data_IF_072893928164
#
_entry.id   IF_072893928164
#
_cell.length_a   1.000
_cell.length_b   1.000
_cell.length_c   1.000
_cell.angle_alpha   90.00
_cell.angle_beta   90.00
_cell.angle_gamma   90.00
#
_symmetry.space_group_name_H-M   'P 1'
#
loop_
_entity.id
_entity.type
_entity.pdbx_description
1 polymer ?
#
# COMPACT_ATOMS: atom_id res chain seq x y z
N UNK A 1 5.76 31.95 -5.77
CA UNK A 1 5.88 30.70 -4.92
C UNK A 1 5.04 29.41 -5.42
N UNK A 2 2.85 30.43 -6.15
CA UNK A 2 2.42 29.01 -6.39
C UNK A 2 2.96 27.83 -7.76
N UNK A 3 3.68 29.28 -8.46
CA UNK A 3 4.28 28.00 -9.78
C UNK A 3 5.03 27.07 -9.63
N UNK A 4 5.90 27.32 -8.66
CA UNK A 4 7.02 26.46 -7.69
C UNK A 4 6.08 25.23 -7.98
N UNK A 5 5.04 25.30 -6.92
CA UNK A 5 4.28 24.53 -6.36
C UNK A 5 3.53 23.73 -7.36
N UNK A 6 2.92 24.23 -8.53
CA UNK A 6 2.09 23.50 -9.56
C UNK A 6 3.12 22.54 -10.42
N UNK A 7 4.46 23.08 -10.73
CA UNK A 7 5.31 22.33 -11.27
C UNK A 7 5.89 21.08 -10.52
N UNK A 8 6.09 21.37 -9.32
CA UNK A 8 6.59 20.05 -7.76
C UNK A 8 5.33 19.10 -7.96
N UNK A 9 3.57 19.73 -7.72
CA UNK A 9 2.88 18.75 -8.03
C UNK A 9 2.28 18.21 -9.01
N UNK A 10 2.52 18.55 -10.49
CA UNK A 10 2.69 17.81 -12.15
C UNK A 10 3.98 17.18 -12.22
N UNK A 11 4.87 17.26 -11.56
CA UNK A 11 5.98 16.86 -11.20
C UNK A 11 5.81 15.52 -10.72
N UNK A 12 5.62 15.18 -9.41
CA UNK A 12 4.97 14.21 -8.37
C UNK A 12 3.75 13.61 -9.08
N UNK A 13 2.93 13.89 -10.01
CA UNK A 13 2.12 13.05 -10.44
C UNK A 13 2.55 12.24 -11.94
N UNK A 14 3.42 13.02 -12.50
CA UNK A 14 3.85 12.33 -13.87
C UNK A 14 5.19 10.83 -12.99
N UNK A 15 5.39 11.18 -12.00
CA UNK A 15 6.55 10.12 -10.99
C UNK A 15 5.16 8.97 -10.45
N UNK A 16 4.00 9.10 -9.90
CA UNK A 16 3.18 8.00 -9.72
C UNK A 16 2.72 7.52 -10.76
N UNK A 17 1.85 8.35 -11.43
CA UNK A 17 1.60 7.91 -12.90
C UNK A 17 2.67 6.25 -13.74
N UNK A 18 3.65 7.18 -13.98
CA UNK A 18 4.64 5.85 -13.86
C UNK A 18 4.91 5.12 -13.46
N UNK A 19 5.02 5.20 -11.85
CA UNK A 19 5.04 4.30 -11.06
C UNK A 19 3.69 3.16 -11.19
N UNK A 20 2.97 3.79 -11.24
CA UNK A 20 1.70 2.56 -11.31
C UNK A 20 1.40 1.85 -12.65
N UNK A 21 2.16 2.73 -13.55
CA UNK A 21 2.44 2.21 -14.45
C UNK A 21 3.52 0.89 -15.09
N UNK A 22 4.34 0.59 -14.12
CA UNK A 22 5.29 0.01 -14.22
C UNK A 22 4.85 -1.10 -13.18
N UNK A 23 4.24 -0.90 -11.98
CA UNK A 23 3.36 -1.92 -11.55
C UNK A 23 2.12 -2.79 -12.02
N UNK A 24 1.51 -2.12 -13.14
CA UNK A 24 0.12 -2.48 -13.68
C UNK A 24 0.99 -3.85 -14.60
N UNK A 25 1.87 -4.10 -14.57
CA UNK A 25 2.57 -4.57 -15.45
C UNK A 25 3.07 -6.15 -15.33
N UNK A 26 3.62 -6.03 -13.14
CA UNK A 26 3.86 -7.08 -12.80
C UNK A 26 3.17 -7.53 -11.58
N UNK A 27 2.12 -6.62 -11.48
CA UNK A 27 1.01 -6.99 -10.07
C UNK A 27 -0.25 -7.00 -10.57
N UNK A 28 -0.94 -8.31 -9.64
CA UNK A 28 -2.55 -8.50 -10.18
C UNK A 28 -3.79 -7.30 -10.02
N UNK A 29 -4.26 -7.52 -10.77
CA UNK A 29 -5.42 -5.95 -11.07
C UNK A 29 -6.05 -5.29 -9.45
N UNK A 30 -6.04 -6.46 -8.86
CA UNK A 30 -6.88 -6.07 -7.08
C UNK A 30 -5.51 -5.80 -6.18
N UNK A 31 -4.44 -6.04 -6.33
CA UNK A 31 -3.37 -5.60 -5.43
C UNK A 31 -2.97 -4.04 -6.45
N UNK A 32 -3.02 -4.25 -7.35
CA UNK A 32 -2.61 -2.56 -8.34
C UNK A 32 -4.30 -1.47 -8.12
N UNK A 33 -4.86 -1.84 -7.88
CA UNK A 33 -6.15 -0.85 -7.75
C UNK A 33 -6.70 -0.44 -6.33
N UNK A 34 -5.55 -1.31 -5.50
CA UNK A 34 -5.70 -0.92 -3.75
C UNK A 34 -4.50 -0.16 -3.93
N UNK A 35 -3.30 -0.27 -4.74
CA UNK A 35 -2.60 0.64 -4.59
C UNK A 35 -2.69 1.94 -4.99
N UNK A 36 -3.32 1.92 -6.80
CA UNK A 36 -3.90 3.09 -7.04
C UNK A 36 -4.45 3.95 -6.53
N UNK A 37 -5.78 3.23 -5.73
CA UNK A 37 -6.49 4.15 -4.98
C UNK A 37 -5.62 4.85 -3.89
N UNK A 38 -4.81 3.95 -3.78
CA UNK A 38 -3.72 4.94 -2.29
C UNK A 38 -2.94 5.93 -2.57
N UNK A 39 -2.44 6.01 -3.41
CA UNK A 39 -1.59 7.16 -3.76
C UNK A 39 -1.95 7.78 -5.27
N UNK A 40 -2.74 7.22 -6.38
CA UNK A 40 -3.49 7.56 -7.44
C UNK A 40 -4.10 8.65 -7.34
N UNK A 41 -4.29 8.95 -6.45
CA UNK A 41 -5.32 10.68 -5.91
C UNK A 41 -4.19 11.48 -6.46
N UNK A 42 -5.48 12.05 -7.97
CA UNK A 42 -5.12 13.70 -7.78
C UNK A 42 -5.31 14.59 -6.80
N UNK A 43 -4.44 14.96 -6.33
CA UNK A 43 -4.40 16.08 -5.01
C UNK A 43 -5.63 17.31 -5.69
N UNK A 44 -6.84 17.20 -6.01
CA UNK A 44 -7.78 18.30 -5.69
C UNK A 44 -8.28 17.62 -4.70
N UNK A 45 -9.09 19.00 -3.60
CA UNK A 45 -9.45 18.43 -1.85
C UNK A 45 -9.07 19.38 -1.38
N UNK A 46 -9.73 20.91 -1.19
CA UNK A 46 -9.50 21.69 0.13
C UNK A 46 -7.84 22.28 0.34
N UNK A 47 -8.05 23.06 0.47
CA UNK A 47 -6.82 23.86 1.29
C UNK A 47 -6.34 23.01 2.57
N UNK A 48 -7.12 22.05 3.02
CA UNK A 48 -6.88 21.93 4.59
C UNK A 48 -6.19 20.56 4.53
N UNK A 49 -6.34 19.51 3.37
CA UNK A 49 -5.80 18.22 3.37
C UNK A 49 -4.56 18.22 2.32
N UNK A 50 -3.30 17.52 2.62
CA UNK A 50 -2.20 17.26 1.61
C UNK A 50 -2.19 15.85 1.16
N UNK A 51 -1.78 15.84 0.08
CA UNK A 51 -1.50 14.09 -0.79
C UNK A 51 -0.61 13.81 0.26
N UNK A 52 0.58 14.15 0.56
CA UNK A 52 1.35 13.26 1.78
C UNK A 52 0.63 12.56 2.89
N UNK A 53 -0.30 13.45 3.11
CA UNK A 53 -0.63 12.73 4.38
C UNK A 53 -2.43 11.70 4.12
N UNK A 54 -3.08 11.97 3.20
CA UNK A 54 -4.16 10.93 2.42
C UNK A 54 -3.35 9.94 1.65
N UNK A 55 -2.23 10.05 0.96
CA UNK A 55 -1.42 8.63 1.04
C UNK A 55 -0.37 7.85 1.91
N UNK A 56 -0.14 8.63 3.11
CA UNK A 56 -0.05 8.00 3.94
C UNK A 56 -0.82 6.95 4.81
N UNK A 57 -1.90 7.47 4.94
CA UNK A 57 -3.53 6.44 5.38
C UNK A 57 -3.69 5.31 4.48
N UNK A 58 -3.89 5.78 2.90
CA UNK A 58 -3.97 4.62 2.19
C UNK A 58 -2.65 3.31 2.09
N UNK A 59 -1.52 3.91 2.22
CA UNK A 59 -0.39 2.82 1.78
C UNK A 59 -0.15 1.86 3.81
N UNK A 60 -0.72 2.84 4.51
CA UNK A 60 -0.35 2.17 6.29
C UNK A 60 -2.30 1.19 5.53
N UNK A 61 -3.05 1.49 5.63
CA UNK A 61 -4.46 0.32 4.95
C UNK A 61 -3.92 -0.74 4.49
N UNK A 62 -3.56 -0.34 3.14
CA UNK A 62 -2.71 -1.47 2.43
C UNK A 62 -1.97 -2.38 2.90
N UNK A 63 -0.67 -1.86 3.59
CA UNK A 63 -0.02 -2.71 3.79
C UNK A 63 -0.61 -3.28 5.03
N UNK A 64 -1.64 -2.97 5.84
CA UNK A 64 -2.21 -3.92 6.61
C UNK A 64 -3.10 -5.15 6.19
N UNK A 65 -3.67 -4.69 4.99
CA UNK A 65 -4.67 -6.03 3.89
C UNK A 65 -3.77 -6.95 3.27
N UNK A 66 -2.68 -6.53 2.91
CA UNK A 66 -1.39 -7.77 2.42
C UNK A 66 -0.61 -8.49 3.28
N UNK A 67 -0.69 -7.91 5.07
CA UNK A 67 0.15 -8.77 5.52
C UNK A 67 -0.39 -9.76 6.57
N UNK A 68 -1.50 -10.54 5.40
CA UNK A 68 -2.40 -11.26 6.35
C UNK A 68 -1.78 -12.49 7.65
N UNK A 69 -0.39 -12.31 7.71
CA UNK A 69 0.21 -13.34 9.30
C UNK A 69 -0.08 -12.84 10.38
N UNK A 70 -0.74 -11.26 10.81
CA UNK A 70 -0.59 -10.81 12.13
C UNK A 70 -1.60 -10.72 12.91
N UNK A 71 -3.37 -11.33 12.37
CA UNK A 71 -4.10 -11.45 13.11
C UNK A 71 -4.49 -11.47 14.35
N UNK A 72 -2.85 -12.04 15.02
CA UNK A 72 -3.26 -12.65 16.72
C UNK A 72 -2.03 -11.65 17.50
N UNK A 73 -1.36 -10.56 16.96
CA UNK A 73 -0.59 -9.90 17.39
C UNK A 73 -0.74 -7.88 17.13
N UNK A 74 -1.80 -8.09 16.48
CA UNK A 74 -1.37 -6.17 15.85
C UNK A 74 -2.54 -6.33 16.83
N UNK A 75 -2.22 -5.87 18.75
CA UNK A 75 -3.14 -4.90 18.97
C UNK A 75 -3.17 -3.69 18.31
N UNK A 76 -4.72 -2.98 18.22
CA UNK A 76 -5.55 -2.04 17.74
C UNK A 76 -4.16 -0.77 17.79
N UNK A 77 -3.31 -0.50 16.87
CA UNK A 77 -2.67 0.87 17.03
C UNK A 77 -3.19 1.59 15.35
N UNK A 78 -4.45 2.06 16.06
CA UNK A 78 -4.95 3.29 15.62
C UNK A 78 -4.32 4.00 14.51
N UNK A 79 -4.73 3.65 13.65
CA UNK A 79 -3.98 5.17 11.99
C UNK A 79 -4.18 6.35 12.87
N UNK A 80 -3.19 6.84 13.79
CA UNK A 80 -3.22 8.54 13.87
C UNK A 80 -3.04 9.32 12.68
N UNK A 81 -4.25 9.86 11.91
CA UNK A 81 -4.09 10.94 11.21
C UNK A 81 -2.57 11.79 11.72
N UNK A 82 -1.75 12.08 11.18
CA UNK A 82 -0.81 12.83 11.33
C UNK A 82 -0.56 13.99 10.39
N UNK A 83 -0.75 15.63 11.00
CA UNK A 83 0.18 16.31 9.87
C UNK A 83 1.08 16.47 9.53
N UNK A 84 1.42 16.82 7.91
CA UNK A 84 2.77 16.33 7.65
C UNK A 84 3.29 17.91 8.05
N UNK A 85 4.35 17.92 8.77
CA UNK A 85 5.06 19.13 9.42
C UNK A 85 6.23 19.28 9.25
N UNK A 86 7.08 17.82 8.67
CA UNK A 86 8.74 17.89 8.88
C UNK A 86 9.21 17.27 7.85
N UNK A 87 10.41 17.39 7.43
CA UNK A 87 10.75 16.26 6.12
C UNK A 87 11.06 14.63 6.92
N UNK A 88 10.98 15.17 8.32
CA UNK A 88 11.08 13.56 8.75
C UNK A 88 9.49 12.44 8.23
N UNK A 89 8.51 13.54 8.47
CA UNK A 89 7.25 12.97 7.67
C UNK A 89 7.32 12.23 6.50
N UNK A 90 7.50 12.97 5.47
CA UNK A 90 7.66 12.64 4.00
C UNK A 90 8.96 11.70 3.94
N UNK A 91 9.96 11.28 5.10
CA UNK A 91 10.91 10.46 4.43
C UNK A 91 10.29 9.09 5.49
N UNK A 92 9.00 8.86 5.74
CA UNK A 92 8.10 8.17 6.86
C UNK A 92 7.70 7.99 5.01
N UNK A 93 7.27 8.81 4.98
CA UNK A 93 5.81 8.18 3.70
C UNK A 93 6.58 7.44 2.66
N UNK A 94 7.80 8.15 2.12
CA UNK A 94 8.75 7.03 1.49
C UNK A 94 9.25 5.70 1.20
N UNK A 95 9.34 5.76 2.90
CA UNK A 95 9.41 4.14 3.01
C UNK A 95 8.27 3.42 3.24
N UNK A 96 7.02 3.68 3.41
CA UNK A 96 5.88 3.08 3.62
C UNK A 96 5.58 2.96 2.05
N UNK A 97 5.82 3.42 0.97
CA UNK A 97 5.61 3.61 -0.43
C UNK A 97 6.90 2.58 -0.69
N UNK A 98 7.83 2.58 -0.18
CA UNK A 98 8.97 1.53 -0.54
C UNK A 98 8.37 -0.48 -0.24
N UNK A 99 8.08 0.04 0.91
CA UNK A 99 7.81 -0.97 2.02
C UNK A 99 6.14 -1.99 1.22
N UNK A 100 5.43 -0.71 0.25
CA UNK A 100 3.95 -1.45 -0.07
C UNK A 100 4.10 -2.07 -1.32
N UNK A 101 5.53 -1.27 -2.67
CA UNK A 101 5.42 -1.78 -3.30
C UNK A 101 6.42 -3.19 -3.37
N UNK A 102 7.53 -3.32 -2.08
CA UNK A 102 8.04 -5.10 -1.30
C UNK A 102 6.96 -5.71 -1.34
N UNK A 103 6.41 -5.44 -0.57
CA UNK A 103 5.13 -6.59 -0.17
C UNK A 103 4.01 -7.12 -1.23
N UNK A 104 4.33 -6.55 -2.39
CA UNK A 104 3.41 -6.93 -3.96
C UNK A 104 3.49 -8.16 -3.97
N UNK A 105 5.07 -8.43 -3.73
CA UNK A 105 6.35 -9.28 -4.71
C UNK A 105 6.00 -10.69 -3.75
N UNK A 106 6.66 -10.19 -2.45
CA UNK A 106 6.25 -11.31 -1.15
C UNK A 106 5.15 -12.57 -1.85
N UNK A 107 4.13 -11.63 -1.90
CA UNK A 107 2.83 -12.06 -1.99
C UNK A 107 2.99 -13.54 -3.13
N UNK A 108 3.47 -13.36 -3.80
CA UNK A 108 3.74 -14.62 -5.01
C UNK A 108 4.37 -15.78 -4.48
N UNK A 109 4.93 -15.97 -3.35
CA UNK A 109 5.85 -17.15 -2.94
C UNK A 109 4.72 -18.16 -1.73
N UNK A 110 3.86 -17.45 -1.43
CA UNK A 110 2.95 -18.20 -0.09
C UNK A 110 1.68 -18.91 -0.66
N UNK A 111 1.66 -19.76 -2.00
CA UNK A 111 1.01 -20.46 -2.97
C UNK A 111 1.41 -21.54 -3.54
N UNK A 112 1.94 -22.61 -2.44
CA UNK A 112 1.73 -23.96 -2.73
C UNK A 112 2.51 -24.53 -1.37
N UNK A 113 1.60 -25.35 -0.62
CA UNK A 113 1.62 -26.38 -0.98
C UNK A 113 0.20 -27.24 -0.07
N UNK A 114 -0.56 -27.98 -0.70
CA UNK A 114 -1.36 -29.33 -0.52
C UNK A 114 -1.94 -29.36 0.66
N UNK A 115 -3.26 -28.92 0.16
CA UNK A 115 -4.56 -29.74 0.89
C UNK A 115 -4.31 -31.07 -0.11
N UNK A 116 -3.95 -32.29 0.19
CA UNK A 116 -4.46 -33.56 -0.18
C UNK A 116 -3.89 -34.64 0.33
N UNK A 117 -4.00 -34.83 1.11
CA UNK A 117 -3.94 -36.74 1.68
C UNK A 117 -4.57 -37.23 2.39
N UNK A 118 -6.10 -37.97 1.65
CA UNK A 118 -6.73 -38.70 2.22
C UNK A 118 -6.38 -40.18 2.72
N UNK A 119 -6.00 -40.36 3.37
CA UNK A 119 -5.68 -41.96 3.85
C UNK A 119 -7.15 -42.31 4.89
N UNK A 120 -7.63 -43.31 4.56
CA UNK A 120 -8.88 -43.77 5.49
C UNK A 120 -8.45 -44.84 6.44
N UNK A 121 -8.62 -44.71 7.77
CA UNK A 121 -8.57 -45.79 8.51
C UNK A 121 -9.84 -45.65 9.45
N UNK A 122 -10.76 -46.08 9.17
CA UNK A 122 -11.86 -45.96 10.28
C UNK A 122 -12.01 -47.91 10.52
N UNK A 123 -11.36 -48.07 11.54
CA UNK A 123 -11.14 -49.36 12.20
C UNK A 123 -12.57 -49.74 12.76
N UNK A 124 -13.65 -50.13 12.50
CA UNK A 124 -14.75 -50.55 13.54
C UNK A 124 -14.81 -52.17 13.03
N UNK A 125 -14.55 -53.17 14.08
CA UNK A 125 -14.97 -54.29 14.63
C UNK A 125 -13.86 -55.35 15.93
#
# INVERSE_FOLDING_TARGET
>A
MLQKREHARHGLHCALRLLLLLLRLNVNNDKYTILESAIGFEAQLRDEVNWEEVADAGLAAFLRSVSKKQANNAENKSFSWNKFTSMKDVAKLKKRLTHAVERLDDCKESGIDENETESGNFNFS
#
